data_IF_616689617155
#
_entry.id   IF_616689617155
#
_cell.length_a   1.000
_cell.length_b   1.000
_cell.length_c   1.000
_cell.angle_alpha   90.00
_cell.angle_beta   90.00
_cell.angle_gamma   90.00
#
_symmetry.space_group_name_H-M   'P 1'
#
loop_
_entity.id
_entity.type
_entity.pdbx_description
1 polymer ?
#
# COMPACT_ATOMS: atom_id res chain seq x y z
N UNK A 1 -21.85 6.50 0.17
CA UNK A 1 -20.18 7.09 0.42
C UNK A 1 -20.29 7.60 1.71
N UNK A 2 -21.52 7.72 2.40
CA UNK A 2 -20.77 8.53 3.77
C UNK A 2 -20.57 7.18 5.00
N UNK A 3 -20.98 6.43 5.09
CA UNK A 3 -20.41 5.06 5.92
C UNK A 3 -19.61 4.97 5.61
N UNK A 4 -19.13 4.28 4.70
CA UNK A 4 -18.03 4.22 4.46
C UNK A 4 -16.53 4.85 3.91
N UNK A 5 -16.44 6.04 4.62
CA UNK A 5 -16.14 7.19 4.79
C UNK A 5 -16.02 6.87 6.05
N UNK A 6 -16.78 7.25 6.87
CA UNK A 6 -17.07 6.94 8.79
C UNK A 6 -15.96 5.57 8.79
N UNK A 7 -16.69 4.21 8.01
CA UNK A 7 -15.78 3.28 8.86
C UNK A 7 -14.19 3.40 8.46
N UNK A 8 -13.77 3.56 7.24
CA UNK A 8 -12.81 3.75 7.14
C UNK A 8 -11.42 4.84 7.52
N UNK A 9 -12.48 5.73 8.52
CA UNK A 9 -11.67 6.68 9.21
C UNK A 9 -12.31 6.35 10.66
N UNK A 10 -12.89 5.73 10.68
CA UNK A 10 -12.26 5.10 11.82
C UNK A 10 -11.59 3.59 12.13
N UNK A 11 -11.10 3.24 11.06
CA UNK A 11 -10.31 2.18 10.81
C UNK A 11 -9.13 2.76 10.91
N UNK A 12 -9.05 3.81 10.00
CA UNK A 12 -7.40 4.94 10.64
C UNK A 12 -7.19 4.73 11.71
N UNK A 13 -8.10 5.11 12.70
CA UNK A 13 -7.86 6.07 13.84
C UNK A 13 -7.32 4.48 14.83
N UNK A 14 -8.03 3.22 14.59
CA UNK A 14 -7.28 2.29 15.23
C UNK A 14 -6.32 1.45 15.03
N UNK A 15 -6.30 2.16 13.61
CA UNK A 15 -4.55 1.74 13.38
C UNK A 15 -3.35 3.00 14.01
N UNK A 16 -3.91 3.99 14.00
CA UNK A 16 -3.13 4.89 14.90
C UNK A 16 -2.94 4.46 16.37
N UNK A 17 -4.03 3.84 16.92
CA UNK A 17 -3.97 3.54 18.37
C UNK A 17 -3.08 2.37 18.19
N UNK A 18 -3.15 1.48 17.36
CA UNK A 18 -2.37 0.12 17.40
C UNK A 18 -0.58 0.32 17.47
N UNK A 19 -0.29 1.63 16.15
CA UNK A 19 1.11 1.93 15.76
C UNK A 19 1.28 2.34 17.43
N UNK A 20 0.97 3.39 18.30
CA UNK A 20 1.01 3.82 19.84
C UNK A 20 1.32 2.42 20.56
N UNK A 21 0.78 1.41 20.99
CA UNK A 21 0.53 0.49 21.44
C UNK A 21 2.00 -0.49 21.05
N UNK A 22 2.75 0.07 19.55
CA UNK A 22 4.04 -0.99 19.12
C UNK A 22 4.93 -0.62 19.94
N UNK A 23 5.00 0.79 20.20
CA UNK A 23 5.98 1.55 20.92
C UNK A 23 6.05 0.75 22.35
N UNK A 24 5.62 0.11 22.87
CA UNK A 24 5.40 -0.46 24.16
C UNK A 24 5.28 -1.62 24.48
N UNK A 25 5.29 -2.20 23.45
CA UNK A 25 4.63 -4.12 23.25
C UNK A 25 6.04 -4.78 23.02
N UNK A 26 6.56 -5.98 23.80
CA UNK A 26 7.26 -6.69 23.64
C UNK A 26 7.68 -7.41 22.51
N UNK A 27 8.69 -7.83 21.83
CA UNK A 27 9.75 -8.34 20.85
C UNK A 27 8.60 -9.71 20.14
N UNK A 28 7.99 -10.50 20.93
CA UNK A 28 7.26 -11.10 20.42
C UNK A 28 5.72 -11.14 19.82
N UNK A 29 4.96 -10.32 20.56
CA UNK A 29 3.80 -9.68 20.24
C UNK A 29 3.86 -8.44 19.03
N UNK A 30 5.04 -7.88 19.14
CA UNK A 30 5.41 -6.94 17.86
C UNK A 30 4.72 -7.19 16.35
N UNK A 31 5.19 -8.24 16.42
CA UNK A 31 5.38 -9.25 15.04
C UNK A 31 3.72 -9.42 14.76
N UNK A 32 2.99 -9.68 15.77
CA UNK A 32 1.59 -9.80 15.42
C UNK A 32 0.65 -8.42 15.06
N UNK A 33 0.93 -7.52 15.87
CA UNK A 33 0.62 -6.34 15.72
C UNK A 33 0.86 -5.58 15.04
N UNK A 34 2.16 -5.72 14.06
CA UNK A 34 2.52 -5.34 12.77
C UNK A 34 1.77 -6.33 11.41
N UNK A 35 1.85 -7.11 11.61
CA UNK A 35 0.47 -7.90 10.83
C UNK A 35 -0.96 -7.80 10.81
N UNK A 36 -1.13 -7.43 12.55
CA UNK A 36 -2.64 -7.07 12.03
C UNK A 36 -2.98 -5.47 11.64
N UNK A 37 -1.71 -4.48 11.79
CA UNK A 37 -1.92 -3.36 11.41
C UNK A 37 -1.76 -2.94 10.35
N UNK A 38 -0.96 -3.81 8.93
CA UNK A 38 -0.63 -4.31 7.70
C UNK A 38 -1.83 -4.32 7.34
N UNK A 39 -2.70 -5.73 7.57
CA UNK A 39 -4.34 -5.92 7.08
C UNK A 39 -5.19 -5.24 7.11
N UNK A 40 -5.14 -4.42 8.51
CA UNK A 40 -6.02 -3.12 8.40
C UNK A 40 -5.92 -2.25 7.64
N UNK A 41 -4.75 -2.09 6.85
CA UNK A 41 -4.29 -0.92 6.32
C UNK A 41 -4.32 -1.56 4.93
N UNK A 42 -4.19 -2.43 4.62
CA UNK A 42 -4.95 -3.28 3.12
C UNK A 42 -6.50 -2.75 2.94
N UNK A 43 -7.33 -3.38 4.37
CA UNK A 43 -8.94 -2.54 3.87
C UNK A 43 -8.93 -1.72 3.82
N UNK A 44 -8.21 -0.69 4.68
CA UNK A 44 -8.64 0.94 4.50
C UNK A 44 -8.53 1.25 3.05
N UNK A 45 -7.14 0.56 1.89
CA UNK A 45 -7.27 0.63 0.86
C UNK A 45 -8.46 0.03 0.04
N UNK A 46 -8.99 -0.92 0.26
CA UNK A 46 -9.98 -1.69 -0.50
C UNK A 46 -11.09 -0.74 -0.24
N UNK A 47 -10.87 -0.02 0.57
CA UNK A 47 -12.60 0.76 1.23
C UNK A 47 -12.09 2.30 -0.18
N UNK A 48 -10.95 2.51 0.61
CA UNK A 48 -10.83 4.21 -0.34
C UNK A 48 -10.80 3.76 -2.18
N UNK A 49 -10.54 2.24 -2.43
CA UNK A 49 -10.72 2.02 -3.66
C UNK A 49 -12.29 2.15 -4.35
N UNK A 50 -13.10 1.31 -3.39
CA UNK A 50 -14.47 2.13 -3.58
C UNK A 50 -14.90 3.36 -3.05
N UNK A 51 -14.44 4.10 -2.39
CA UNK A 51 -14.79 5.10 -2.14
C UNK A 51 -14.36 6.33 -3.93
N UNK A 52 -13.15 6.00 -3.89
CA UNK A 52 -13.12 6.54 -5.27
C UNK A 52 -13.75 6.49 -6.24
N UNK A 53 -14.37 5.19 -6.95
CA UNK A 53 -15.67 4.80 -7.50
C UNK A 53 -16.67 5.34 -7.49
N UNK A 54 -17.14 5.67 -6.36
CA UNK A 54 -18.34 6.32 -5.85
C UNK A 54 -18.12 7.75 -6.09
N UNK A 55 -16.86 8.52 -5.80
CA UNK A 55 -17.15 10.01 -5.55
C UNK A 55 -16.97 10.09 -7.39
N UNK A 56 -16.43 9.38 -8.30
CA UNK A 56 -16.72 9.56 -9.88
C UNK A 56 -18.23 9.29 -10.04
N UNK A 57 -18.99 8.48 -9.66
CA UNK A 57 -19.97 8.45 -9.81
C UNK A 57 -21.46 9.42 -9.13
N UNK A 58 -20.64 10.63 -8.59
CA UNK A 58 -21.68 11.65 -7.73
C UNK A 58 -21.75 13.12 -8.56
N UNK A 59 -22.64 13.89 -8.63
CA UNK A 59 -22.80 14.76 -9.83
C UNK A 59 -21.80 15.81 -9.10
N UNK A 60 -21.57 16.85 -10.14
CA UNK A 60 -20.43 17.47 -9.90
C UNK A 60 -20.36 18.39 -9.20
N UNK A 61 -21.56 19.03 -8.34
CA UNK A 61 -22.19 19.58 -6.98
C UNK A 61 -21.19 18.76 -6.21
N UNK A 62 -21.21 17.83 -5.84
CA UNK A 62 -20.94 17.01 -4.62
C UNK A 62 -19.60 16.32 -4.79
N UNK A 63 -19.03 15.85 -5.59
CA UNK A 63 -17.70 15.50 -6.37
C UNK A 63 -16.61 16.28 -5.86
N UNK A 64 -16.70 17.57 -5.95
CA UNK A 64 -15.27 18.08 -5.12
C UNK A 64 -15.27 17.75 -4.09
N UNK A 65 -16.35 17.93 -2.98
CA UNK A 65 -16.11 17.65 -1.57
C UNK A 65 -16.07 16.33 -0.95
N UNK A 66 -16.46 15.14 -2.10
CA UNK A 66 -16.21 14.13 -1.64
C UNK A 66 -14.79 13.65 -2.00
N UNK A 67 -14.03 14.18 -3.47
CA UNK A 67 -12.73 13.79 -3.48
C UNK A 67 -11.51 14.59 -2.60
N UNK A 68 -12.31 15.68 -1.86
CA UNK A 68 -11.25 16.27 -1.05
C UNK A 68 -10.88 15.77 0.18
N UNK A 69 -11.84 14.88 0.23
CA UNK A 69 -12.57 13.76 2.08
C UNK A 69 -11.66 12.67 1.50
N UNK A 70 -11.34 11.81 -0.22
CA UNK A 70 -11.16 10.59 -0.34
C UNK A 70 -9.30 11.32 -0.49
N UNK A 71 -8.93 11.98 -0.70
CA UNK A 71 -7.23 12.59 -0.86
C UNK A 71 -7.02 13.11 0.66
N UNK A 72 -7.89 13.47 1.69
CA UNK A 72 -7.54 13.38 2.99
C UNK A 72 -7.12 11.80 3.29
N UNK A 73 -8.23 11.13 3.10
CA UNK A 73 -7.97 10.02 3.92
C UNK A 73 -6.66 9.21 3.51
N UNK A 74 -6.46 9.22 1.93
CA UNK A 74 -5.57 8.67 0.99
C UNK A 74 -4.20 9.17 2.06
N UNK A 75 -3.45 10.27 2.08
CA UNK A 75 -2.58 11.29 2.97
C UNK A 75 -2.88 10.24 3.85
N UNK A 76 -3.28 10.36 4.66
CA UNK A 76 -3.63 9.82 6.22
C UNK A 76 -2.68 7.96 6.45
N UNK A 77 -3.48 7.44 5.05
CA UNK A 77 -3.10 6.24 5.24
C UNK A 77 -1.39 5.87 4.71
N UNK A 78 -1.25 6.99 3.65
CA UNK A 78 0.37 6.73 3.14
C UNK A 78 1.38 7.30 3.93
N UNK A 79 0.61 8.34 5.09
CA UNK A 79 1.49 8.69 6.36
C UNK A 79 1.39 7.50 7.42
N UNK A 80 0.51 6.71 7.80
CA UNK A 80 0.52 5.70 8.74
C UNK A 80 1.49 4.51 7.69
N UNK A 81 1.32 4.03 6.65
CA UNK A 81 2.20 2.94 6.04
C UNK A 81 3.44 3.40 6.19
N UNK A 82 4.24 4.82 6.35
CA UNK A 82 5.66 5.00 5.82
C UNK A 82 6.29 4.99 7.80
N UNK A 83 5.20 5.21 8.32
CA UNK A 83 5.33 5.34 10.05
C UNK A 83 5.57 3.65 9.94
N UNK A 84 4.52 2.89 9.75
CA UNK A 84 5.00 1.43 10.16
C UNK A 84 6.42 1.15 9.52
N UNK A 85 6.77 1.19 8.23
CA UNK A 85 7.90 0.80 7.61
C UNK A 85 8.88 1.89 8.38
N UNK A 86 9.00 2.86 8.92
CA UNK A 86 10.05 3.04 9.95
C UNK A 86 10.46 2.01 11.34
N UNK A 87 9.32 1.91 11.84
CA UNK A 87 9.26 1.26 12.89
C UNK A 87 9.94 -0.58 12.54
N UNK A 88 9.39 -1.21 11.37
CA UNK A 88 10.17 -2.33 11.11
C UNK A 88 11.23 -1.90 10.65
N UNK A 89 12.03 -1.02 9.83
CA UNK A 89 12.94 -0.99 9.71
C UNK A 89 14.07 -1.06 10.86
N UNK A 90 13.24 -0.07 11.70
CA UNK A 90 14.22 -0.20 13.09
C UNK A 90 14.48 -0.76 13.78
N UNK A 91 13.06 -1.62 13.41
CA UNK A 91 13.10 -2.93 14.42
C UNK A 91 14.49 -4.06 13.60
N UNK A 92 14.34 -3.74 12.17
CA UNK A 92 15.26 -4.67 11.67
C UNK A 92 16.77 -4.12 12.06
N UNK A 93 17.09 -3.77 11.99
CA UNK A 93 18.38 -2.78 11.98
C UNK A 93 18.78 -2.99 12.93
N UNK A 94 18.13 -3.28 14.64
CA UNK A 94 18.29 -3.36 15.34
C UNK A 94 18.68 -4.84 15.62
N UNK A 95 17.83 -5.61 15.21
CA UNK A 95 17.51 -7.21 14.96
C UNK A 95 19.07 -7.75 14.73
N UNK A 96 19.54 -7.15 13.29
CA UNK A 96 20.70 -7.31 12.68
C UNK A 96 21.93 -7.13 13.26
N UNK A 97 21.88 -5.77 14.28
CA UNK A 97 23.05 -5.46 15.30
C UNK A 97 23.20 -6.50 16.80
N UNK A 98 22.26 -6.55 16.90
CA UNK A 98 22.29 -7.98 18.08
C UNK A 98 22.58 -8.92 17.24
N UNK A 99 21.73 -9.64 16.20
CA UNK A 99 22.68 -11.13 15.76
C UNK A 99 23.97 -10.48 15.18
N UNK A 100 24.58 -9.68 14.55
CA UNK A 100 26.01 -9.36 14.36
C UNK A 100 27.33 -9.37 15.58
N UNK A 101 26.54 -8.81 16.75
CA UNK A 101 27.15 -8.89 17.75
C UNK A 101 27.24 -10.60 18.09
N UNK A 102 25.95 -11.12 18.21
CA UNK A 102 25.99 -12.43 18.32
C UNK A 102 26.73 -13.57 17.22
N UNK A 103 27.07 -13.35 16.23
CA UNK A 103 27.65 -13.91 15.28
C UNK A 103 29.28 -13.68 15.79
N UNK A 104 29.86 -12.12 15.95
CA UNK A 104 31.04 -12.11 16.41
C UNK A 104 31.57 -12.43 17.93
N UNK A 105 30.52 -12.93 18.61
CA UNK A 105 31.10 -14.09 19.85
C UNK A 105 30.83 -15.53 19.16
N UNK A 106 29.94 -15.98 18.07
CA UNK A 106 29.80 -17.53 17.83
C UNK A 106 30.44 -17.21 16.53
N UNK A 107 31.54 -16.57 15.70
CA UNK A 107 32.31 -16.62 15.02
C UNK A 107 32.92 -17.52 15.25
N UNK A 108 34.00 -17.63 16.66
CA UNK A 108 34.42 -18.48 17.14
C UNK A 108 34.09 -20.08 16.79
N UNK A 109 33.07 -20.15 16.67
CA UNK A 109 32.23 -21.76 16.34
C UNK A 109 31.26 -21.84 15.77
N UNK A 110 31.09 -22.03 14.12
CA UNK A 110 30.13 -22.55 13.51
C UNK A 110 29.20 -21.54 12.29
N UNK A 111 29.21 -22.12 11.57
CA UNK A 111 28.95 -21.70 10.06
C UNK A 111 27.32 -22.20 9.61
N UNK A 112 26.49 -21.40 9.49
CA UNK A 112 25.23 -21.90 8.51
C UNK A 112 24.21 -20.67 9.18
N UNK A 113 24.06 -19.50 7.93
CA UNK A 113 23.04 -18.88 8.40
C UNK A 113 22.33 -17.82 6.87
N UNK A 114 22.50 -18.06 6.08
CA UNK A 114 22.25 -17.12 4.55
C UNK A 114 20.74 -17.71 4.65
N UNK A 115 19.73 -18.40 4.60
CA UNK A 115 18.47 -18.78 4.11
C UNK A 115 17.78 -17.93 4.91
N UNK A 116 17.87 -17.05 6.00
CA UNK A 116 16.72 -16.49 6.52
C UNK A 116 17.14 -15.22 5.86
N UNK A 117 18.23 -14.77 4.99
CA UNK A 117 18.04 -13.23 5.23
C UNK A 117 17.31 -12.78 3.38
N UNK A 118 17.10 -14.03 3.22
CA UNK A 118 16.22 -13.84 1.82
C UNK A 118 14.88 -13.86 1.95
N UNK A 119 14.50 -14.70 3.21
CA UNK A 119 12.88 -14.64 3.37
C UNK A 119 12.43 -13.14 3.61
N UNK A 120 13.30 -12.58 4.27
CA UNK A 120 12.78 -11.16 5.35
C UNK A 120 13.29 -10.11 4.05
N UNK A 121 14.10 -10.31 3.23
CA UNK A 121 13.94 -9.34 2.05
C UNK A 121 12.93 -9.51 1.31
N UNK A 122 12.73 -10.61 0.54
CA UNK A 122 11.61 -10.68 -0.13
C UNK A 122 10.58 -10.48 0.30
N UNK A 123 10.03 -10.57 1.48
CA UNK A 123 8.75 -9.63 2.44
C UNK A 123 8.87 -8.58 2.26
N UNK A 124 10.15 -7.90 2.61
CA UNK A 124 10.46 -6.48 2.42
C UNK A 124 9.76 -5.39 1.48
N UNK A 125 10.15 -5.96 0.10
CA UNK A 125 10.31 -5.57 -1.14
C UNK A 125 9.03 -5.57 -1.59
N UNK A 126 8.35 -6.88 -1.30
CA UNK A 126 7.02 -7.32 -1.70
C UNK A 126 5.45 -6.82 -1.54
N UNK A 127 5.95 -5.82 -0.20
CA UNK A 127 4.45 -5.16 -0.16
C UNK A 127 4.98 -3.64 -0.40
N UNK A 128 6.19 -3.33 -0.73
CA UNK A 128 6.20 -1.46 -0.52
C UNK A 128 5.91 -1.38 -2.26
N UNK A 129 5.98 -2.10 -3.18
CA UNK A 129 5.85 -2.50 -5.08
C UNK A 129 4.70 -2.29 -5.09
N UNK A 130 3.62 -2.94 -4.39
CA UNK A 130 2.28 -3.29 -5.17
C UNK A 130 1.50 -1.98 -4.53
N UNK A 131 1.83 -1.72 -3.89
CA UNK A 131 0.99 -0.44 -2.64
C UNK A 131 1.04 0.89 -3.68
N UNK A 132 2.55 1.23 -3.49
CA UNK A 132 2.51 2.18 -4.51
C UNK A 132 2.05 2.66 -5.97
N UNK A 133 2.39 1.52 -6.40
CA UNK A 133 1.41 0.90 -7.69
C UNK A 133 0.39 1.15 -8.01
N UNK A 134 -0.59 0.11 -6.95
CA UNK A 134 -1.78 0.45 -6.83
C UNK A 134 -2.56 1.62 -6.81
N UNK A 135 -1.95 2.88 -5.98
CA UNK A 135 -2.19 3.80 -5.95
C UNK A 135 -2.24 5.09 -7.17
N UNK A 136 -0.79 5.05 -8.13
CA UNK A 136 -0.28 5.22 -9.23
C UNK A 136 -1.29 5.35 -10.45
N UNK A 137 -1.53 3.56 -10.51
CA UNK A 137 -2.25 3.43 -11.51
C UNK A 137 -3.64 3.31 -12.02
N UNK A 138 -4.46 4.25 -11.04
CA UNK A 138 -5.80 4.39 -11.27
C UNK A 138 -5.90 5.77 -11.93
N UNK A 139 -4.64 6.78 -11.94
CA UNK A 139 -4.75 7.94 -12.87
C UNK A 139 -4.43 7.29 -14.32
N UNK A 140 -3.68 6.64 -15.13
CA UNK A 140 -2.82 6.21 -15.91
C UNK A 140 -4.27 5.15 -16.79
N UNK A 141 -4.55 4.43 -15.76
CA UNK A 141 -5.80 3.55 -16.68
C UNK A 141 -6.57 4.46 -17.32
N UNK A 142 -7.58 5.52 -16.86
CA UNK A 142 -7.94 6.22 -17.92
C UNK A 142 -7.44 6.78 -19.63
N UNK A 143 -5.57 7.30 -18.87
CA UNK A 143 -5.05 7.31 -20.38
C UNK A 143 -4.99 6.42 -20.85
N UNK A 144 -4.87 4.59 -20.61
CA UNK A 144 -4.50 3.87 -21.38
C UNK A 144 -5.73 3.13 -21.99
N UNK A 145 -7.18 3.52 -21.79
CA UNK A 145 -8.24 3.52 -22.44
C UNK A 145 -8.46 4.12 -22.93
N UNK A 146 -8.59 5.49 -23.13
CA UNK A 146 -8.48 6.83 -23.88
C UNK A 146 -7.86 6.52 -25.33
N UNK A 147 -6.20 6.34 -24.96
CA UNK A 147 -5.33 6.23 -26.29
C UNK A 147 -5.42 4.44 -26.99
N UNK A 148 -6.28 3.89 -26.37
CA UNK A 148 -7.34 2.40 -26.86
C UNK A 148 -8.42 2.80 -27.44
N UNK A 149 -9.13 3.60 -27.34
CA UNK A 149 -10.24 3.93 -27.94
C UNK A 149 -9.41 4.92 -29.00
N UNK A 150 -8.33 5.79 -28.86
CA UNK A 150 -7.97 6.54 -30.23
C UNK A 150 -7.19 5.56 -31.35
N UNK A 151 -6.49 4.59 -30.90
CA UNK A 151 -6.09 3.94 -32.00
C UNK A 151 -7.11 2.87 -33.04
N UNK A 152 -8.24 2.32 -31.65
CA UNK A 152 -9.03 1.62 -32.62
C UNK A 152 -9.68 2.54 -33.96
N UNK A 153 -10.26 3.39 -33.37
CA UNK A 153 -11.01 3.96 -34.71
C UNK A 153 -10.11 4.29 -36.06
N UNK A 154 -8.40 4.83 -35.67
CA UNK A 154 -7.37 5.22 -36.73
C UNK A 154 -7.62 3.38 -37.64
N UNK A 155 -7.68 2.66 -36.75
CA UNK A 155 -7.48 0.85 -37.57
C UNK A 155 -8.88 0.54 -37.96
N UNK A 156 -9.90 0.98 -37.53
CA UNK A 156 -11.01 1.18 -38.01
C UNK A 156 -11.11 1.80 -39.72
N UNK A 157 -10.91 2.90 -39.75
CA UNK A 157 -10.72 3.85 -40.79
C UNK A 157 -9.92 3.30 -41.38
N UNK A 158 -8.79 2.64 -41.60
CA UNK A 158 -7.30 2.19 -41.96
C UNK A 158 -8.37 0.78 -42.56
N UNK A 159 -8.99 -0.15 -41.70
CA UNK A 159 -9.61 -1.17 -42.48
C UNK A 159 -10.39 -0.74 -43.64
N UNK A 160 -11.18 0.53 -42.97
CA UNK A 160 -12.59 0.45 -44.40
C UNK A 160 -11.86 1.14 -45.32
N UNK A 161 -10.78 1.68 -45.54
CA UNK A 161 -10.60 2.54 -46.27
C UNK A 161 -9.77 0.87 -47.51
N UNK A 162 -8.88 0.08 -46.94
CA UNK A 162 -8.57 -1.12 -47.38
C UNK A 162 -9.33 -2.19 -47.98
N UNK A 163 -11.37 -2.06 -47.09
CA UNK A 163 -11.95 -3.14 -48.16
C UNK A 163 -12.82 -2.51 -49.06
N UNK A 164 -12.87 -0.98 -49.03
CA UNK A 164 -13.28 0.01 -50.02
C UNK A 164 -12.83 0.11 -50.98
N UNK A 165 -11.57 0.00 -51.42
CA UNK A 165 -10.78 -0.08 -52.30
C UNK A 165 -9.97 -1.56 -52.88
#
# INVERSE_FOLDING_TARGET
MESLYHQSNKQVHEVQSHMGLLETSDKQSIHLVENEIQARIDQIFSNLERLEILCSKEPPSKRQNAKLRVDQLKYDVQHLQTALRNFQHRRYVRDQQDREREELLTRSYTTNGTHKKILDVANMLGLSNTVMRLIEKRAFQDKAIMIGGMLLTCVFMILVIKYLT
#
